data_IF_611896269031
#
_entry.id   IF_611896269031
#
_cell.length_a   1.000
_cell.length_b   1.000
_cell.length_c   1.000
_cell.angle_alpha   90.00
_cell.angle_beta   90.00
_cell.angle_gamma   90.00
#
_symmetry.space_group_name_H-M   'P 1'
#
loop_
_entity.id
_entity.type
_entity.pdbx_description
1 polymer ?
#
# COMPACT_ATOMS: atom_id res chain seq x y z
N UNK A 1 10.89 -8.86 -23.34
CA UNK A 1 10.68 -7.99 -22.46
C UNK A 1 10.82 -9.26 -21.17
N UNK A 2 12.17 -8.99 -20.37
CA UNK A 2 12.11 -9.52 -19.09
C UNK A 2 10.60 -9.07 -18.06
N UNK A 3 10.21 -10.63 -17.81
CA UNK A 3 8.56 -10.23 -16.60
C UNK A 3 9.95 -9.76 -15.04
N UNK A 4 8.86 -8.86 -14.60
CA UNK A 4 9.32 -8.55 -12.89
C UNK A 4 9.07 -9.95 -12.57
N UNK A 5 10.55 -9.67 -11.18
CA UNK A 5 10.10 -11.11 -10.76
C UNK A 5 9.39 -10.87 -9.30
N UNK A 6 8.07 -10.72 -9.52
CA UNK A 6 7.03 -10.45 -8.44
C UNK A 6 7.02 -11.68 -7.43
N UNK A 7 7.03 -12.34 -7.60
CA UNK A 7 6.85 -13.63 -6.19
C UNK A 7 8.31 -13.46 -4.99
N UNK A 8 9.37 -13.24 -5.88
CA UNK A 8 10.75 -12.30 -5.25
C UNK A 8 10.49 -10.73 -4.87
N UNK A 9 9.86 -10.00 -5.39
CA UNK A 9 9.39 -8.73 -4.94
C UNK A 9 8.36 -8.61 -3.81
N UNK A 10 7.37 -9.86 -3.75
CA UNK A 10 6.42 -9.79 -2.80
C UNK A 10 6.94 -10.38 -1.91
N UNK A 11 7.54 -11.37 -1.70
CA UNK A 11 8.25 -12.49 -0.90
C UNK A 11 9.17 -11.00 0.45
N UNK A 12 9.84 -9.70 -0.25
CA UNK A 12 10.98 -9.15 0.03
C UNK A 12 10.04 -7.91 0.85
N UNK A 13 8.43 -7.86 0.50
CA UNK A 13 8.16 -7.08 1.30
C UNK A 13 7.67 -7.33 2.99
N UNK A 14 7.90 -8.29 3.36
CA UNK A 14 7.62 -8.64 4.61
C UNK A 14 8.54 -8.74 5.88
N UNK A 15 8.21 -7.80 6.47
CA UNK A 15 8.41 -7.04 7.78
C UNK A 15 8.20 -5.70 8.36
N UNK A 16 9.06 -5.02 8.48
CA UNK A 16 8.69 -3.84 9.57
C UNK A 16 9.80 -2.88 8.47
N UNK A 17 8.51 -1.50 8.06
CA UNK A 17 9.24 -0.82 7.14
C UNK A 17 8.83 0.74 7.88
N UNK A 18 10.37 1.76 7.79
CA UNK A 18 9.76 3.10 7.92
C UNK A 18 9.37 4.07 6.75
N UNK A 19 8.32 4.52 7.51
CA UNK A 19 7.47 5.64 6.04
C UNK A 19 7.71 6.83 6.67
N UNK A 20 8.08 7.51 5.27
CA UNK A 20 7.88 9.06 4.86
C UNK A 20 7.46 9.03 3.86
N UNK A 21 6.68 9.83 3.68
CA UNK A 21 5.56 10.49 2.51
C UNK A 21 5.54 12.30 2.80
N UNK A 22 5.56 12.67 1.17
CA UNK A 22 4.89 14.01 1.39
C UNK A 22 3.92 13.84 0.61
N UNK A 23 2.68 14.95 1.16
CA UNK A 23 1.67 14.96 0.45
C UNK A 23 1.42 16.19 -0.17
N UNK A 24 1.33 16.65 -1.55
CA UNK A 24 1.13 17.62 -2.43
C UNK A 24 -0.43 17.60 -3.14
N UNK A 25 -1.37 18.64 -2.44
CA UNK A 25 -2.66 18.57 -3.29
C UNK A 25 -2.72 19.84 -3.81
N UNK A 26 -3.12 19.63 -5.26
CA UNK A 26 -3.56 20.83 -5.94
C UNK A 26 -4.96 21.75 -6.07
N UNK A 27 -5.48 21.13 -4.76
CA UNK A 27 -6.95 21.33 -4.45
C UNK A 27 -6.88 22.34 -3.17
N UNK A 28 -7.00 23.90 -3.43
CA UNK A 28 -7.54 24.82 -1.51
C UNK A 28 -8.15 23.91 -0.83
N UNK A 29 -7.35 23.97 0.44
CA UNK A 29 -7.83 23.64 1.43
C UNK A 29 -7.36 22.51 1.96
N UNK A 30 -7.10 21.62 0.53
CA UNK A 30 -6.85 19.99 1.40
C UNK A 30 -5.10 20.07 1.87
N UNK A 31 -4.72 18.93 2.64
CA UNK A 31 -3.51 19.05 3.64
C UNK A 31 -2.73 18.47 2.69
N UNK A 32 -1.65 19.60 2.63
CA UNK A 32 -0.61 18.96 2.40
C UNK A 32 0.49 19.17 3.51
N UNK A 33 1.52 18.24 3.44
CA UNK A 33 2.47 18.21 4.70
C UNK A 33 3.01 17.03 4.69
N UNK A 34 3.86 16.36 5.56
CA UNK A 34 4.90 15.27 5.65
C UNK A 34 3.89 14.26 6.74
N UNK A 35 3.77 13.14 6.12
CA UNK A 35 3.53 12.16 7.07
C UNK A 35 5.04 11.18 7.15
N UNK A 36 5.06 10.51 8.25
CA UNK A 36 5.91 10.13 8.82
C UNK A 36 5.24 8.78 10.04
N UNK A 37 6.20 7.43 10.05
CA UNK A 37 5.25 6.72 10.64
C UNK A 37 6.03 5.04 10.18
N UNK A 38 5.79 4.23 10.60
CA UNK A 38 6.21 2.56 10.28
C UNK A 38 4.58 1.72 9.79
N UNK A 39 5.43 0.61 9.16
CA UNK A 39 4.29 -0.14 8.42
C UNK A 39 4.94 -1.46 8.86
N UNK A 40 4.06 -2.69 8.78
CA UNK A 40 4.30 -3.96 8.88
C UNK A 40 3.66 -4.70 7.73
N UNK A 41 4.56 -5.69 7.24
CA UNK A 41 3.86 -6.98 6.30
C UNK A 41 4.27 -7.99 7.35
N UNK A 42 2.67 -8.73 7.80
CA UNK A 42 2.63 -9.98 8.78
C UNK A 42 1.48 -10.81 7.46
N UNK A 43 2.14 -12.07 7.72
CA UNK A 43 1.39 -13.21 7.45
C UNK A 43 0.11 -13.10 7.43
N UNK A 44 -0.80 -13.29 6.47
CA UNK A 44 -2.74 -13.18 6.39
C UNK A 44 -2.85 -14.67 6.30
N UNK A 45 -4.30 -15.08 7.01
CA UNK A 45 -4.63 -16.16 6.65
C UNK A 45 -5.75 -15.66 5.35
N UNK A 46 -5.66 -14.64 5.05
CA UNK A 46 -6.31 -14.38 3.64
C UNK A 46 -5.84 -14.81 2.41
N UNK A 47 -6.77 -15.10 1.39
CA UNK A 47 -6.48 -15.90 0.09
C UNK A 47 -5.51 -17.44 0.21
N UNK A 48 -6.11 -18.10 1.08
CA UNK A 48 -5.32 -19.55 1.38
C UNK A 48 -4.17 -19.39 2.00
N UNK A 49 -3.85 -17.92 2.62
CA UNK A 49 -2.20 -18.28 3.47
C UNK A 49 -1.41 -17.65 2.45
N UNK A 50 -1.75 -17.38 1.53
CA UNK A 50 -0.94 -16.64 0.27
C UNK A 50 -0.73 -14.64 0.26
N UNK A 51 -1.13 -14.52 1.17
CA UNK A 51 -1.02 -13.06 1.61
C UNK A 51 -0.49 -12.20 3.03
N UNK A 52 -0.20 -11.39 2.89
CA UNK A 52 0.45 -10.07 3.70
C UNK A 52 -0.59 -9.18 4.22
N UNK A 53 -1.01 -9.19 5.55
CA UNK A 53 -1.83 -8.09 6.06
C UNK A 53 -0.71 -6.90 6.10
N UNK A 54 -1.13 -5.69 5.61
CA UNK A 54 -0.20 -4.49 5.67
C UNK A 54 -0.43 -3.91 6.68
N UNK A 55 -0.03 -3.70 7.64
CA UNK A 55 -0.80 -2.36 8.98
C UNK A 55 0.22 -0.85 8.54
N UNK A 56 0.15 -0.11 8.86
CA UNK A 56 0.59 1.17 8.78
C UNK A 56 0.27 2.18 9.95
N UNK A 57 1.38 2.87 10.96
CA UNK A 57 0.54 3.74 12.07
C UNK A 57 1.44 4.77 11.39
N UNK A 58 0.79 6.15 12.16
CA UNK A 58 1.76 7.40 11.58
C UNK A 58 1.13 8.99 11.91
N UNK A 59 1.62 9.72 11.59
CA UNK A 59 1.29 10.91 12.00
C UNK A 59 1.74 11.81 10.46
N UNK A 60 0.46 12.30 9.76
CA UNK A 60 0.41 13.39 9.06
C UNK A 60 0.60 14.74 10.01
N UNK A 61 1.78 15.81 9.42
CA UNK A 61 1.89 16.79 9.93
C UNK A 61 1.43 17.91 8.33
N UNK A 62 0.49 18.33 8.84
CA UNK A 62 0.14 19.25 7.49
C UNK A 62 0.86 20.61 7.66
N UNK A 63 1.09 21.45 6.43
CA UNK A 63 2.02 22.55 6.46
C UNK A 63 1.51 24.14 7.25
N UNK A 64 -0.20 23.63 8.01
CA UNK A 64 -0.56 24.73 8.43
C UNK A 64 -0.43 24.22 9.79
N UNK A 65 0.33 23.12 10.36
CA UNK A 65 0.54 22.86 11.81
C UNK A 65 -0.62 21.65 12.42
N UNK A 66 -1.54 20.99 11.55
CA UNK A 66 -2.59 20.04 12.14
C UNK A 66 -1.77 18.65 11.94
N UNK A 67 -2.12 18.51 13.09
CA UNK A 67 -1.69 16.79 13.04
C UNK A 67 -2.61 15.70 12.96
N UNK A 68 -2.65 14.95 12.08
CA UNK A 68 -3.49 14.00 11.79
C UNK A 68 -2.81 12.19 11.88
N UNK A 69 -3.75 11.82 12.96
CA UNK A 69 -3.18 10.04 13.13
C UNK A 69 -3.54 9.34 11.96
N UNK A 70 -2.83 8.66 11.43
CA UNK A 70 -3.21 7.50 10.73
C UNK A 70 -2.98 5.76 11.30
N UNK A 71 -4.26 5.62 10.97
CA UNK A 71 -4.10 3.92 11.44
C UNK A 71 -4.77 3.43 9.88
N UNK A 72 -3.93 2.55 9.40
CA UNK A 72 -4.64 1.84 7.64
C UNK A 72 -4.01 0.22 7.95
N UNK A 73 -4.99 -0.64 7.39
CA UNK A 73 -4.96 -2.08 6.95
C UNK A 73 -5.36 -1.99 5.46
N UNK A 74 -4.38 -3.14 5.19
CA UNK A 74 -4.75 -3.17 3.75
C UNK A 74 -4.11 -5.07 3.23
N UNK A 75 -4.89 -6.02 2.71
CA UNK A 75 -4.36 -7.28 2.06
C UNK A 75 -3.68 -7.12 1.05
N UNK A 76 -2.46 -7.70 1.14
CA UNK A 76 -1.66 -7.82 0.18
C UNK A 76 -1.30 -8.62 -1.00
N UNK A 77 -1.53 -9.46 -1.89
CA UNK A 77 -2.00 -10.35 -2.06
C UNK A 77 -0.71 -10.23 -3.65
N UNK A 78 -0.06 -11.66 -3.97
CA UNK A 78 0.70 -11.80 -5.03
C UNK A 78 -0.15 -13.29 -5.97
N UNK A 79 -0.66 -12.98 -6.91
CA UNK A 79 -1.39 -14.03 -8.13
C UNK A 79 -0.82 -15.03 -9.02
N UNK A 80 -0.28 -16.30 -8.95
CA UNK A 80 0.51 -16.48 -9.78
C UNK A 80 -0.16 -16.89 -11.53
N UNK A 81 -1.27 -17.07 -10.98
CA UNK A 81 -2.03 -17.16 -12.22
C UNK A 81 -2.08 -15.81 -12.99
N UNK A 82 -2.55 -15.04 -12.21
CA UNK A 82 -2.96 -13.50 -12.91
C UNK A 82 -1.20 -12.94 -13.39
N UNK A 83 -0.34 -13.48 -12.81
CA UNK A 83 0.96 -12.35 -12.57
C UNK A 83 0.85 -11.12 -12.42
N UNK A 84 0.25 -10.62 -10.84
CA UNK A 84 -0.09 -9.44 -9.80
C UNK A 84 -0.03 -9.71 -9.01
N UNK A 85 0.50 -8.05 -8.59
CA UNK A 85 0.23 -7.78 -7.17
C UNK A 85 -0.69 -7.48 -7.11
N UNK A 86 -1.28 -7.36 -5.71
CA UNK A 86 -2.71 -6.45 -5.48
C UNK A 86 -3.32 -5.97 -3.95
N UNK A 87 -3.75 -4.93 -4.04
CA UNK A 87 -3.75 -4.23 -2.29
C UNK A 87 -5.59 -4.72 -2.34
N UNK A 88 -5.77 -4.72 -1.37
CA UNK A 88 -7.46 -4.93 -0.89
C UNK A 88 -7.44 -4.65 0.69
N UNK A 89 -8.98 -3.83 0.76
CA UNK A 89 -9.18 -3.19 1.62
C UNK A 89 -9.44 -4.76 2.95
N UNK A 90 -9.37 -4.12 3.85
CA UNK A 90 -9.98 -5.06 4.65
C UNK A 90 -11.26 -4.41 5.53
N UNK A 91 -11.76 -5.39 5.83
CA UNK A 91 -12.66 -5.47 7.07
C UNK A 91 -12.57 -6.25 8.06
N UNK A 92 -13.00 -5.72 9.28
CA UNK A 92 -12.80 -6.39 10.48
C UNK A 92 -14.15 -7.05 11.06
N UNK A 93 -13.65 -8.11 11.00
CA UNK A 93 -15.11 -9.50 11.32
C UNK A 93 -14.68 -10.25 12.39
N UNK A 94 -15.47 -9.93 13.67
CA UNK A 94 -15.09 -10.37 14.80
C UNK A 94 -14.11 -10.84 15.57
N UNK A 95 -13.91 -9.46 15.48
CA UNK A 95 -11.90 -9.04 15.77
C UNK A 95 -10.71 -9.82 14.96
N UNK A 96 -11.27 -10.28 13.52
CA UNK A 96 -10.15 -10.45 12.45
C UNK A 96 -10.05 -9.99 11.19
N UNK A 97 -8.91 -9.42 10.66
CA UNK A 97 -8.41 -8.80 9.58
C UNK A 97 -8.86 -9.82 7.89
N UNK A 98 -10.12 -9.58 7.58
CA UNK A 98 -10.55 -10.06 6.18
C UNK A 98 -10.18 -9.31 4.88
N UNK A 99 -10.58 -9.97 3.76
CA UNK A 99 -10.94 -9.01 2.89
C UNK A 99 -12.16 -8.49 2.41
N UNK A 100 -11.54 -7.38 2.02
CA UNK A 100 -13.07 -7.00 1.58
C UNK A 100 -13.46 -6.86 0.44
N UNK A 101 -12.60 -5.27 -0.38
CA UNK A 101 -13.10 -5.25 -1.80
C UNK A 101 -11.57 -4.43 -2.29
N UNK A 102 -11.39 -5.06 -3.79
CA UNK A 102 -10.14 -4.72 -4.41
C UNK A 102 -9.80 -2.90 -4.13
N UNK A 103 -8.77 -2.68 -3.63
CA UNK A 103 -8.26 -1.47 -4.28
C UNK A 103 -7.39 -0.72 -5.02
N UNK A 104 -6.68 -1.34 -5.32
CA UNK A 104 -5.81 -1.31 -6.66
C UNK A 104 -4.88 -2.53 -6.64
N UNK A 105 -4.38 -2.63 -8.43
CA UNK A 105 -3.09 -3.30 -8.76
C UNK A 105 -2.07 -2.66 -8.60
N UNK A 106 -0.31 -3.05 -9.15
CA UNK A 106 0.16 -2.56 -9.10
C UNK A 106 0.81 -3.16 -10.32
N UNK A 107 1.27 -1.90 -11.31
CA UNK A 107 1.79 -2.22 -13.07
C UNK A 107 3.72 -2.02 -12.65
N UNK A 108 4.08 -3.07 -12.48
CA UNK A 108 5.60 -2.97 -13.06
C UNK A 108 5.46 -2.54 -14.39
N UNK A 109 7.25 -1.36 -13.89
CA UNK A 109 7.66 -1.39 -15.47
C UNK A 109 9.32 -1.08 -14.87
N UNK A 110 10.16 -1.19 -16.27
CA UNK A 110 11.49 -1.62 -16.10
C UNK A 110 12.36 -0.32 -16.16
N UNK A 111 12.76 0.83 -15.65
CA UNK A 111 13.61 1.55 -15.40
C UNK A 111 14.94 1.81 -15.13
N UNK A 112 15.74 1.79 -16.84
CA UNK A 112 17.36 1.19 -16.05
C UNK A 112 17.57 0.20 -15.60
N UNK A 113 17.66 0.20 -14.50
CA UNK A 113 18.50 -1.30 -13.71
C UNK A 113 17.37 -1.78 -12.85
N UNK A 114 16.33 -1.25 -12.68
CA UNK A 114 15.31 -0.94 -11.16
C UNK A 114 13.96 -1.39 -11.96
N UNK A 115 12.94 -2.51 -10.78
CA UNK A 115 12.20 -2.37 -11.16
C UNK A 115 11.14 -1.09 -10.41
N UNK A 116 10.22 -0.09 -11.29
CA UNK A 116 9.52 0.68 -10.69
C UNK A 116 8.04 -0.11 -10.62
N UNK A 117 7.12 -0.14 -9.03
CA UNK A 117 5.82 0.04 -9.11
C UNK A 117 4.91 0.95 -9.24
N UNK A 118 4.08 1.14 -10.00
CA UNK A 118 3.11 2.34 -10.41
C UNK A 118 1.34 1.81 -9.96
N UNK A 119 0.64 2.34 -8.90
CA UNK A 119 -0.49 1.81 -9.22
C UNK A 119 -1.42 3.47 -9.11
N UNK A 120 -2.84 3.21 -9.76
CA UNK A 120 -3.73 4.59 -9.64
C UNK A 120 -4.94 3.96 -8.99
N UNK A 121 -5.35 4.59 -8.27
CA UNK A 121 -6.38 4.79 -7.68
C UNK A 121 -7.69 6.12 -7.74
N UNK A 122 -9.31 5.33 -8.14
CA UNK A 122 -9.63 6.02 -8.79
C UNK A 122 -10.45 7.68 -8.04
N UNK A 123 -9.11 8.41 -7.20
CA UNK A 123 -9.42 9.91 -6.93
C UNK A 123 -8.60 10.55 -7.85
N UNK A 124 -9.62 10.65 -9.02
CA UNK A 124 -9.52 11.53 -10.55
C UNK A 124 -8.79 12.96 -10.31
N UNK A 125 -9.74 13.35 -9.10
CA UNK A 125 -9.51 15.00 -8.93
C UNK A 125 -8.15 16.01 -8.19
N UNK A 126 -7.23 14.51 -7.56
CA UNK A 126 -6.56 15.25 -7.03
C UNK A 126 -4.90 15.27 -7.54
N UNK A 127 -4.97 14.39 -9.07
CA UNK A 127 -3.94 14.77 -9.86
C UNK A 127 -3.66 16.34 -10.42
#
# INVERSE_FOLDING_TARGET
>A
MTNPPLQAIFRGLQGTWTLRRSLTSKLPGYPCGTFEGSATFSPSDAFNKSAYLYHETGTLVTDQGFRLVADRKYIYRYSADDEKISAWFVKETSGKDDVDYLYHELEFQREEDRWVARSDHLCVNDI
#
